data_IF_977733620701
#
_entry.id   IF_977733620701
#
_cell.length_a   1.000
_cell.length_b   1.000
_cell.length_c   1.000
_cell.angle_alpha   90.00
_cell.angle_beta   90.00
_cell.angle_gamma   90.00
#
_symmetry.space_group_name_H-M   'P 1'
#
loop_
_entity.id
_entity.type
_entity.pdbx_description
1 polymer ?
#
# COMPACT_ATOMS: atom_id res chain seq x y z
N UNK A 1 2.30 -0.73 -7.43
CA UNK A 1 1.43 0.42 -6.96
C UNK A 1 2.19 0.91 -5.58
N UNK A 2 2.02 2.37 -5.46
CA UNK A 2 2.82 2.97 -4.30
C UNK A 2 2.78 1.89 -2.90
N UNK A 3 1.69 1.31 -2.70
CA UNK A 3 0.97 0.27 -1.45
C UNK A 3 2.38 -0.67 -1.33
N UNK A 4 2.20 -1.35 -2.98
CA UNK A 4 3.02 -2.80 -2.69
C UNK A 4 4.36 -2.47 -2.74
N UNK A 5 4.97 -1.22 -3.52
CA UNK A 5 6.23 -0.69 -3.02
C UNK A 5 6.42 -0.46 -0.97
N UNK A 6 6.06 0.30 -0.58
CA UNK A 6 5.86 0.26 1.18
C UNK A 6 5.38 -1.16 1.72
N UNK A 7 4.71 -2.05 1.02
CA UNK A 7 4.55 -3.46 1.88
C UNK A 7 5.57 -3.99 1.16
N UNK A 8 6.51 -3.84 0.23
CA UNK A 8 7.98 -4.76 0.39
C UNK A 8 9.27 -3.99 1.17
N UNK A 9 9.07 -2.79 1.36
CA UNK A 9 10.17 -2.34 2.14
C UNK A 9 9.88 -3.09 3.72
N UNK A 10 8.82 -3.17 4.08
CA UNK A 10 8.23 -3.50 5.15
C UNK A 10 8.82 -5.16 4.98
N UNK A 11 8.47 -6.31 4.73
CA UNK A 11 8.47 -7.13 4.35
C UNK A 11 10.42 -7.57 4.05
N UNK A 12 10.61 -6.82 3.78
CA UNK A 12 12.35 -6.59 3.61
C UNK A 12 12.99 -6.39 4.73
N UNK A 13 12.30 -5.33 5.67
CA UNK A 13 12.93 -4.99 6.71
C UNK A 13 12.52 -5.88 7.90
N UNK A 14 11.69 -6.79 7.98
CA UNK A 14 11.03 -7.86 8.78
C UNK A 14 11.90 -9.09 8.62
N UNK A 15 12.21 -9.20 7.06
CA UNK A 15 13.42 -10.08 6.53
C UNK A 15 14.75 -9.97 7.83
N UNK A 16 14.92 -8.70 7.06
CA UNK A 16 16.19 -8.47 7.78
C UNK A 16 16.71 -8.83 9.05
N UNK A 17 15.31 -8.14 9.57
CA UNK A 17 15.24 -8.32 11.22
C UNK A 17 15.45 -9.72 11.86
N UNK A 18 14.64 -10.96 10.69
CA UNK A 18 14.84 -12.17 10.99
C UNK A 18 16.41 -12.99 10.90
N UNK A 19 16.96 -12.31 10.22
CA UNK A 19 18.22 -12.96 9.56
C UNK A 19 19.46 -12.37 10.40
N UNK A 20 19.37 -11.09 11.86
CA UNK A 20 20.01 -10.70 12.11
C UNK A 20 19.64 -11.44 14.06
N UNK A 21 18.27 -11.84 13.71
CA UNK A 21 18.20 -12.71 15.23
C UNK A 21 17.31 -12.05 15.70
N UNK A 22 17.50 -9.93 15.65
CA UNK A 22 16.24 -9.34 16.57
C UNK A 22 15.00 -9.76 16.14
N UNK A 23 14.71 -10.20 15.33
CA UNK A 23 13.26 -10.93 15.37
C UNK A 23 13.35 -12.31 15.51
N UNK A 24 12.49 -13.16 15.99
CA UNK A 24 12.35 -14.53 15.83
C UNK A 24 11.67 -14.97 14.28
N UNK A 25 12.12 -16.06 13.58
CA UNK A 25 11.40 -16.46 12.64
C UNK A 25 10.04 -16.80 12.67
N UNK A 26 9.37 -16.32 11.91
CA UNK A 26 8.09 -16.63 11.73
C UNK A 26 7.73 -16.10 10.03
N UNK A 27 6.27 -16.86 9.62
CA UNK A 27 5.70 -16.66 8.40
C UNK A 27 5.14 -15.30 8.24
N UNK A 28 5.26 -14.34 7.49
CA UNK A 28 5.05 -12.73 7.76
C UNK A 28 3.97 -13.36 7.25
N UNK A 29 2.85 -12.24 7.95
CA UNK A 29 1.42 -12.76 7.58
C UNK A 29 1.24 -11.55 6.34
N UNK A 30 -0.13 -11.20 5.83
CA UNK A 30 -0.20 -10.36 4.40
C UNK A 30 0.26 -8.83 5.54
N UNK A 31 0.55 -8.06 4.82
CA UNK A 31 1.05 -6.57 4.69
C UNK A 31 -0.41 -5.53 4.80
N UNK A 32 -1.11 -5.34 5.18
CA UNK A 32 -2.27 -4.23 5.30
C UNK A 32 -1.87 -3.15 5.05
N UNK A 33 -1.53 -2.10 4.40
CA UNK A 33 -0.93 -1.22 4.31
C UNK A 33 -2.55 0.48 4.24
N UNK A 34 -2.45 1.07 5.03
CA UNK A 34 -3.88 2.39 5.32
C UNK A 34 -3.43 3.26 5.02
N UNK A 35 -4.33 4.56 5.00
CA UNK A 35 -4.07 5.82 5.65
C UNK A 35 -4.31 5.83 7.17
N UNK A 36 -3.63 6.80 7.73
CA UNK A 36 -4.15 6.96 9.28
C UNK A 36 -4.96 7.80 8.86
N UNK A 37 -5.78 7.77 10.41
CA UNK A 37 -7.09 8.72 10.89
C UNK A 37 -6.33 10.07 10.62
N UNK A 38 -5.25 10.52 11.15
CA UNK A 38 -4.98 11.99 11.53
C UNK A 38 -3.72 12.21 10.79
N UNK A 39 -3.81 13.37 10.23
CA UNK A 39 -2.89 13.60 9.06
C UNK A 39 -1.38 13.99 9.88
N UNK A 40 -1.33 14.06 11.05
CA UNK A 40 -0.12 14.08 11.89
C UNK A 40 0.85 12.71 12.10
N UNK A 41 -0.12 11.48 11.72
CA UNK A 41 0.39 10.15 12.38
C UNK A 41 0.94 9.76 10.40
N UNK A 42 1.27 10.36 9.48
CA UNK A 42 2.03 10.53 7.88
C UNK A 42 0.84 10.42 7.20
N UNK A 43 1.39 9.31 5.97
CA UNK A 43 0.74 9.23 5.12
C UNK A 43 -0.10 8.18 5.15
N UNK A 44 1.09 7.10 5.44
CA UNK A 44 0.13 5.65 5.25
C UNK A 44 0.72 4.64 7.23
N UNK A 45 0.16 4.14 7.27
CA UNK A 45 0.32 3.30 8.69
C UNK A 45 0.02 1.21 8.43
N UNK A 46 0.58 0.86 9.28
CA UNK A 46 0.45 -0.80 9.17
C UNK A 46 0.53 -1.02 10.34
N UNK A 47 -0.54 -2.54 10.90
CA UNK A 47 -0.90 -2.90 12.08
C UNK A 47 0.07 -4.16 12.09
N UNK A 48 0.90 -4.35 10.89
CA UNK A 48 1.76 -5.74 10.84
C UNK A 48 1.95 -6.33 12.12
N UNK A 49 3.00 -5.34 12.99
CA UNK A 49 3.61 -5.34 14.40
C UNK A 49 2.41 -6.13 15.37
N UNK A 50 0.89 -5.59 15.48
CA UNK A 50 -0.15 -6.40 16.07
C UNK A 50 -0.67 -7.37 15.44
N UNK A 51 -0.52 -7.93 14.32
CA UNK A 51 -0.75 -9.07 13.92
C UNK A 51 0.26 -9.98 13.55
N UNK A 52 1.23 -9.63 13.73
CA UNK A 52 2.49 -10.81 13.71
C UNK A 52 2.52 -11.43 15.67
N UNK A 53 2.33 -10.18 16.82
CA UNK A 53 2.46 -11.14 18.04
C UNK A 53 1.39 -11.46 18.38
N UNK A 54 0.20 -11.52 17.58
CA UNK A 54 -0.95 -12.36 17.83
C UNK A 54 -0.95 -13.90 17.05
N UNK A 55 -0.20 -13.88 16.30
CA UNK A 55 0.39 -15.27 15.18
C UNK A 55 1.10 -15.28 15.73
N UNK A 56 2.09 -14.90 16.67
CA UNK A 56 2.67 -15.91 17.06
C UNK A 56 2.70 -16.84 18.44
N UNK A 57 1.16 -15.72 19.31
CA UNK A 57 0.87 -16.10 20.26
C UNK A 57 0.34 -17.55 20.14
N UNK A 58 -0.36 -17.31 19.02
CA UNK A 58 -1.61 -18.57 18.37
C UNK A 58 -0.78 -19.94 18.37
N UNK A 59 0.10 -19.60 17.75
CA UNK A 59 1.39 -20.63 17.38
C UNK A 59 2.43 -21.37 18.15
N UNK A 60 2.87 -20.45 19.39
CA UNK A 60 3.67 -20.75 20.57
C UNK A 60 3.07 -20.67 22.13
N UNK A 61 2.04 -20.40 22.15
CA UNK A 61 1.42 -19.90 23.55
C UNK A 61 1.97 -18.99 24.05
N UNK A 62 3.13 -18.39 23.54
CA UNK A 62 3.52 -17.32 24.33
C UNK A 62 3.88 -16.11 23.70
N UNK A 63 3.20 -15.16 24.08
CA UNK A 63 3.26 -13.70 24.38
C UNK A 63 4.25 -12.94 24.33
N UNK A 64 3.87 -12.32 22.88
CA UNK A 64 5.02 -11.43 22.22
C UNK A 64 4.86 -9.98 22.10
N UNK A 65 5.78 -8.85 22.77
CA UNK A 65 5.47 -8.01 22.53
C UNK A 65 4.97 -6.55 21.12
N UNK A 66 3.92 -6.75 20.92
CA UNK A 66 3.93 -6.18 19.54
C UNK A 66 4.80 -4.66 19.32
N UNK A 67 5.23 -3.96 20.12
CA UNK A 67 5.74 -2.70 20.34
C UNK A 67 7.10 -2.90 20.33
N UNK A 68 7.69 -4.11 20.31
CA UNK A 68 9.10 -4.24 20.52
C UNK A 68 9.30 -5.05 18.84
N UNK A 69 8.20 -5.80 18.78
CA UNK A 69 7.96 -6.42 17.36
C UNK A 69 8.19 -4.78 16.29
N UNK A 70 7.40 -3.99 16.37
CA UNK A 70 7.43 -2.64 15.84
C UNK A 70 8.69 -2.20 15.55
N UNK A 71 9.24 -1.87 16.84
CA UNK A 71 11.02 -1.34 16.69
C UNK A 71 11.79 -2.00 16.28
N UNK A 72 11.82 -3.59 16.08
CA UNK A 72 12.86 -4.26 15.23
C UNK A 72 12.93 -4.46 14.11
N UNK A 73 11.14 -3.92 13.40
CA UNK A 73 11.00 -3.76 12.25
C UNK A 73 11.50 -2.85 11.60
N UNK A 74 11.25 -1.59 12.37
CA UNK A 74 11.90 0.21 12.26
C UNK A 74 13.30 0.05 12.22
N UNK A 75 14.00 -0.66 13.05
CA UNK A 75 15.26 -0.78 12.87
C UNK A 75 16.17 -1.30 11.91
N UNK A 76 15.41 -1.59 10.70
CA UNK A 76 15.70 -2.37 9.79
C UNK A 76 15.34 -1.73 8.92
N UNK A 77 14.35 -0.97 9.10
CA UNK A 77 13.76 -0.19 7.83
C UNK A 77 14.99 0.94 6.82
N UNK A 78 14.95 0.86 5.69
CA UNK A 78 15.48 2.26 5.04
C UNK A 78 14.40 3.53 5.22
N UNK A 79 15.28 4.53 5.33
CA UNK A 79 14.87 5.95 5.79
C UNK A 79 15.54 6.92 5.19
N UNK A 80 15.01 7.90 4.31
CA UNK A 80 15.72 9.01 3.84
C UNK A 80 15.68 10.45 5.03
N UNK A 81 15.89 10.20 5.61
CA UNK A 81 15.21 11.57 6.69
C UNK A 81 16.10 13.03 6.16
N UNK A 82 16.75 12.94 5.32
CA UNK A 82 17.02 14.23 4.43
C UNK A 82 16.52 15.00 2.99
N UNK A 83 15.57 13.93 3.00
CA UNK A 83 14.91 13.70 1.46
C UNK A 83 16.15 13.24 0.32
N UNK A 84 16.80 12.70 0.62
CA UNK A 84 17.16 11.66 -0.73
C UNK A 84 16.16 10.82 -1.56
N UNK A 85 16.58 10.16 -2.51
CA UNK A 85 15.52 9.56 -3.39
C UNK A 85 14.66 8.37 -3.17
N UNK A 86 15.27 8.34 -1.80
CA UNK A 86 14.18 7.23 -0.83
C UNK A 86 12.73 7.40 -0.38
N UNK A 87 12.05 6.32 -0.73
CA UNK A 87 10.51 6.48 -0.65
C UNK A 87 9.96 6.98 0.43
N UNK A 88 10.91 6.82 1.89
CA UNK A 88 10.30 6.57 3.43
C UNK A 88 11.26 7.85 4.00
N UNK A 89 10.70 9.26 4.55
CA UNK A 89 11.25 9.72 4.91
C UNK A 89 11.24 9.71 6.76
N UNK A 90 10.15 9.79 6.88
CA UNK A 90 10.12 9.38 8.74
C UNK A 90 9.15 8.08 9.02
N UNK A 91 9.78 7.57 10.39
CA UNK A 91 8.83 6.44 10.41
C UNK A 91 8.76 6.71 12.28
N UNK A 92 7.03 6.91 12.62
CA UNK A 92 6.88 6.81 13.90
C UNK A 92 6.26 5.61 14.68
N UNK A 93 6.04 5.00 16.04
CA UNK A 93 5.66 4.08 16.66
C UNK A 93 4.62 4.86 17.61
N UNK A 94 3.07 4.23 16.95
CA UNK A 94 1.98 4.88 17.55
C UNK A 94 1.61 3.63 18.52
N UNK A 95 0.90 4.16 20.01
CA UNK A 95 0.40 2.92 20.95
C UNK A 95 0.68 1.87 20.84
N UNK A 96 -0.01 0.78 20.79
CA UNK A 96 0.35 -0.46 20.76
C UNK A 96 1.65 -1.38 19.85
N UNK A 97 1.56 -0.71 18.34
CA UNK A 97 2.43 -1.71 17.91
C UNK A 97 2.48 -0.74 16.12
N UNK A 98 1.36 0.15 16.13
CA UNK A 98 1.62 0.82 14.87
C UNK A 98 2.57 1.21 14.58
N UNK A 99 3.07 1.26 13.27
CA UNK A 99 4.25 1.73 11.99
C UNK A 99 3.19 2.46 11.51
N UNK A 100 3.80 3.86 11.54
CA UNK A 100 3.60 5.51 10.60
C UNK A 100 4.12 5.92 9.64
N UNK A 101 4.14 6.20 8.70
CA UNK A 101 4.90 6.09 7.48
C UNK A 101 5.18 7.30 7.05
N UNK A 102 5.67 8.30 6.54
CA UNK A 102 5.58 9.62 5.79
C UNK A 102 6.74 9.17 4.95
N UNK A 103 6.36 9.75 3.71
CA UNK A 103 7.09 9.45 2.03
C UNK A 103 8.07 10.73 2.03
N UNK A 104 9.03 10.52 1.68
CA UNK A 104 9.99 11.79 1.27
C UNK A 104 9.12 12.57 0.18
N UNK A 105 9.70 13.66 0.84
CA UNK A 105 9.20 14.83 -0.37
C UNK A 105 9.75 14.88 -1.75
N UNK A 106 11.17 14.46 -1.43
CA UNK A 106 11.20 14.20 -2.61
C UNK A 106 11.19 13.18 -3.89
N UNK A 107 11.12 12.01 -3.35
CA UNK A 107 9.97 10.95 -4.02
C UNK A 107 8.63 11.66 -4.52
N UNK A 108 7.52 12.33 -3.76
CA UNK A 108 6.67 13.10 -4.33
C UNK A 108 6.95 13.88 -5.01
N UNK A 109 7.90 14.94 -5.12
CA UNK A 109 8.18 15.31 -5.99
C UNK A 109 8.62 14.71 -7.82
N UNK A 110 9.05 13.91 -7.46
CA UNK A 110 9.97 13.12 -8.52
C UNK A 110 8.36 12.50 -9.09
N UNK A 111 7.59 11.74 -8.64
CA UNK A 111 6.07 11.50 -8.94
C UNK A 111 5.47 12.47 -9.87
N UNK A 112 5.60 13.94 -9.30
CA UNK A 112 4.75 15.21 -10.24
C UNK A 112 5.39 15.12 -11.58
N UNK A 113 7.13 15.22 -11.16
CA UNK A 113 7.57 15.24 -12.48
C UNK A 113 7.70 14.42 -13.78
N UNK A 114 7.28 13.18 -13.14
CA UNK A 114 6.86 11.63 -13.79
C UNK A 114 5.19 11.90 -14.78
N UNK A 115 4.55 12.09 -14.08
CA UNK A 115 3.52 12.78 -14.10
C UNK A 115 2.85 13.93 -15.12
N UNK A 116 4.38 15.20 -15.39
CA UNK A 116 4.06 15.77 -16.38
C UNK A 116 5.12 15.67 -16.92
N UNK A 117 5.68 14.22 -17.06
CA UNK A 117 6.73 13.51 -18.19
C UNK A 117 5.77 13.07 -19.40
N UNK A 118 5.01 12.00 -18.39
CA UNK A 118 4.23 11.05 -18.95
C UNK A 118 2.71 12.08 -20.00
N UNK A 119 2.61 12.71 -19.30
CA UNK A 119 1.23 13.76 -19.93
C UNK A 119 -0.08 13.06 -20.01
N UNK A 120 -0.79 12.94 -21.52
CA UNK A 120 -2.16 12.11 -21.52
C UNK A 120 -1.69 10.65 -21.66
N UNK A 121 -0.37 10.21 -21.63
CA UNK A 121 -0.23 8.96 -21.12
C UNK A 121 -0.33 8.40 -19.95
N UNK A 122 -0.37 9.19 -18.99
CA UNK A 122 -0.11 9.09 -17.61
C UNK A 122 -1.71 8.06 -16.94
N UNK A 123 -1.28 7.34 -16.63
CA UNK A 123 -2.20 6.05 -16.20
C UNK A 123 -2.98 4.97 -17.31
N UNK A 124 -2.11 5.27 -18.44
CA UNK A 124 -2.16 4.02 -19.42
C UNK A 124 -1.50 2.90 -18.87
N UNK A 125 -1.86 1.69 -19.05
CA UNK A 125 -1.42 -0.05 -18.48
C UNK A 125 -1.34 -0.72 -19.14
N UNK A 126 -0.65 -1.47 -19.36
CA UNK A 126 -0.18 -2.65 -20.12
C UNK A 126 -0.79 -3.89 -19.34
N UNK A 127 -1.19 -3.42 -18.49
CA UNK A 127 -2.10 -4.95 -17.56
C UNK A 127 -3.24 -5.47 -18.74
N UNK A 128 -3.44 -6.49 -18.62
CA UNK A 128 -4.01 -7.25 -19.66
C UNK A 128 -3.78 -7.62 -20.96
N UNK A 129 -2.66 -6.74 -21.63
CA UNK A 129 -1.48 -7.30 -22.58
C UNK A 129 -2.20 -8.67 -23.06
N UNK A 130 -2.90 -8.36 -24.67
CA UNK A 130 -2.49 -9.77 -25.20
C UNK A 130 -3.85 -10.60 -25.16
N UNK A 131 -4.91 -10.05 -24.29
CA UNK A 131 -6.22 -10.00 -23.50
C UNK A 131 -7.28 -9.63 -24.69
N UNK A 132 -8.01 -10.01 -24.72
CA UNK A 132 -9.56 -9.14 -25.28
C UNK A 132 -10.70 -9.40 -24.53
N UNK A 133 -11.28 -8.02 -24.16
CA UNK A 133 -12.73 -7.59 -23.76
C UNK A 133 -13.63 -6.96 -24.97
N UNK A 134 -14.16 -7.80 -24.58
CA UNK A 134 -15.87 -7.14 -25.19
C UNK A 134 -16.86 -6.60 -24.24
N UNK A 135 -16.70 -5.86 -24.23
CA UNK A 135 -18.03 -4.94 -23.65
C UNK A 135 -19.26 -4.50 -24.25
N UNK A 136 -20.57 -5.08 -23.82
CA UNK A 136 -21.87 -4.88 -24.75
C UNK A 136 -22.28 -3.61 -23.70
N UNK A 137 -22.85 -2.62 -24.16
CA UNK A 137 -23.84 -1.68 -23.16
C UNK A 137 -25.36 -0.88 -24.00
N UNK A 138 -25.34 -0.23 -23.47
CA UNK A 138 -26.69 0.19 -23.89
C UNK A 138 -28.06 -0.67 -24.55
N UNK A 139 -28.40 -2.05 -25.16
CA UNK A 139 -28.94 -2.97 -25.45
C UNK A 139 -30.82 -2.20 -25.11
N UNK A 140 -30.69 -1.70 -25.68
CA UNK A 140 -31.93 -0.99 -25.66
C UNK A 140 -33.19 -1.62 -26.75
N UNK A 141 -34.08 -1.62 -26.80
CA UNK A 141 -35.12 -1.94 -27.48
C UNK A 141 -35.00 -1.05 -28.70
N UNK A 142 -35.02 -0.88 -29.86
CA UNK A 142 -35.17 -0.18 -30.76
C UNK A 142 -36.53 0.10 -31.36
N UNK A 143 -37.68 0.14 -30.26
CA UNK A 143 -38.64 0.35 -30.71
C UNK A 143 -39.44 1.40 -29.93
N UNK A 144 -38.78 2.05 -28.82
CA UNK A 144 -39.38 2.71 -27.78
C UNK A 144 -38.31 4.04 -27.40
N UNK A 145 -38.69 5.26 -26.70
CA UNK A 145 -37.61 6.09 -26.23
C UNK A 145 -36.79 5.76 -25.52
N UNK A 146 -35.62 6.21 -25.58
CA UNK A 146 -34.49 5.88 -24.79
C UNK A 146 -34.70 6.59 -23.67
N UNK A 147 -34.80 5.77 -22.14
CA UNK A 147 -35.00 6.27 -21.22
C UNK A 147 -33.38 6.98 -20.06
N UNK A 148 -33.40 7.76 -19.08
CA UNK A 148 -32.88 7.94 -18.00
C UNK A 148 -31.77 6.42 -17.65
N UNK A 149 -32.27 5.58 -17.38
CA UNK A 149 -31.70 3.99 -17.38
C UNK A 149 -30.88 3.21 -18.34
N UNK A 150 -31.22 3.83 -19.65
CA UNK A 150 -29.79 3.12 -20.80
C UNK A 150 -29.32 4.58 -21.34
N UNK A 151 -29.42 5.72 -20.37
CA UNK A 151 -27.94 6.85 -20.38
C UNK A 151 -27.47 6.55 -19.29
N UNK A 152 -27.68 6.07 -18.06
CA UNK A 152 -26.78 5.43 -17.15
C UNK A 152 -26.03 3.99 -17.83
N UNK A 153 -26.69 3.41 -18.49
CA UNK A 153 -25.76 2.77 -19.26
C UNK A 153 -24.68 2.68 -20.19
N UNK A 154 -25.45 3.79 -21.36
CA UNK A 154 -24.15 4.17 -22.20
C UNK A 154 -23.33 4.66 -21.61
N UNK A 155 -23.53 5.46 -20.50
CA UNK A 155 -21.89 5.86 -19.61
C UNK A 155 -20.89 5.02 -19.14
N UNK A 156 -21.82 4.37 -17.92
CA UNK A 156 -21.12 3.31 -17.60
C UNK A 156 -19.87 1.62 -18.93
N UNK A 157 -20.98 2.03 -19.71
CA UNK A 157 -19.57 0.94 -20.88
C UNK A 157 -18.95 1.34 -21.40
N UNK A 158 -19.13 2.85 -21.75
CA UNK A 158 -18.56 3.25 -22.48
C UNK A 158 -17.13 4.16 -22.09
N UNK A 159 -17.02 4.29 -20.33
CA UNK A 159 -16.13 4.19 -19.23
C UNK A 159 -15.30 3.47 -18.77
#
# INVERSE_FOLDING_TARGET
MLQDEIQQVIADAITAAQADESLAAFEIPTIEIMRPKQADHGDYSTNIALITASEIKKQTGAKSNPRQIAQAIVDHMQVSPNGDDGLIESVDLAGPGFINLRLSHAYLTEQVRQINSLGDDYGRSTVGGGQRAMVEYISANPTGPLTVGHGRNAVLGDT
#
